data_IF_610703145452
#
_entry.id   IF_610703145452
#
_cell.length_a   1.000
_cell.length_b   1.000
_cell.length_c   1.000
_cell.angle_alpha   90.00
_cell.angle_beta   90.00
_cell.angle_gamma   90.00
#
_symmetry.space_group_name_H-M   'P 1'
#
loop_
_entity.id
_entity.type
_entity.pdbx_description
1 polymer ?
#
# COMPACT_ATOMS: atom_id res chain seq x y z
N UNK A 1 28.30 -6.77 6.81
CA UNK A 1 26.93 -6.13 5.91
C UNK A 1 26.27 -6.17 7.26
N UNK A 2 25.63 -4.88 8.10
CA UNK A 2 25.31 -5.18 9.43
C UNK A 2 23.54 -5.06 9.14
N UNK A 3 22.96 -6.02 9.24
CA UNK A 3 21.31 -6.39 9.43
C UNK A 3 20.37 -4.87 9.49
N UNK A 4 19.84 -4.77 8.67
CA UNK A 4 18.41 -3.76 9.51
C UNK A 4 17.89 -4.03 10.55
N UNK A 5 17.50 -3.39 11.50
CA UNK A 5 16.86 -3.67 12.81
C UNK A 5 15.54 -3.79 12.50
N UNK A 6 15.01 -4.57 12.93
CA UNK A 6 13.63 -5.26 13.33
C UNK A 6 12.40 -4.24 13.54
N UNK A 7 11.59 -3.70 12.34
CA UNK A 7 10.74 -3.15 12.68
C UNK A 7 10.15 -3.78 14.14
N UNK A 8 9.56 -3.05 14.97
CA UNK A 8 8.60 -3.43 15.81
C UNK A 8 7.05 -3.51 15.20
N UNK A 9 6.66 -2.36 14.53
CA UNK A 9 5.30 -2.54 13.85
C UNK A 9 5.47 -2.48 12.20
N UNK A 10 4.82 -3.82 11.62
CA UNK A 10 4.61 -3.17 10.39
C UNK A 10 4.13 -2.03 9.39
N UNK A 11 4.69 -1.55 8.30
CA UNK A 11 5.00 0.30 7.94
C UNK A 11 3.63 -0.09 6.85
N UNK A 12 2.80 0.81 6.71
CA UNK A 12 1.84 1.00 5.94
C UNK A 12 1.77 2.23 5.32
N UNK A 13 2.77 2.22 4.06
CA UNK A 13 2.53 3.48 3.23
C UNK A 13 1.20 3.52 2.39
N UNK A 14 0.55 5.16 2.78
CA UNK A 14 -0.87 5.49 2.42
C UNK A 14 -0.04 6.86 1.66
N UNK A 15 -1.09 6.66 -0.09
CA UNK A 15 -1.03 7.33 -0.97
C UNK A 15 -2.50 7.83 -1.58
N UNK A 16 -2.45 9.45 -1.10
CA UNK A 16 -3.87 9.56 -1.50
C UNK A 16 -3.86 11.54 -1.72
N UNK A 17 -4.13 11.91 -2.75
CA UNK A 17 -4.02 13.25 -2.60
C UNK A 17 -5.10 14.00 -1.72
N UNK A 18 -5.68 12.97 -1.49
CA UNK A 18 -7.17 13.94 -0.37
C UNK A 18 -6.60 13.44 1.25
N UNK A 19 -6.64 14.68 1.66
CA UNK A 19 -6.46 14.61 3.09
C UNK A 19 -7.18 13.56 4.08
N UNK A 20 -7.81 14.21 3.80
CA UNK A 20 -9.47 13.31 4.55
C UNK A 20 -9.32 12.24 4.21
N UNK A 21 -9.05 11.38 2.81
CA UNK A 21 -9.05 10.09 3.08
C UNK A 21 -8.15 9.49 3.49
N UNK A 22 -6.63 10.12 3.56
CA UNK A 22 -5.32 9.93 3.86
C UNK A 22 -5.50 9.15 5.63
N UNK A 23 -5.91 10.66 6.36
CA UNK A 23 -6.51 10.62 7.56
C UNK A 23 -7.51 9.28 8.36
N UNK A 24 -8.51 9.32 7.29
CA UNK A 24 -9.16 8.46 7.70
C UNK A 24 -8.52 6.68 7.86
N UNK A 25 -7.45 6.28 6.58
CA UNK A 25 -6.85 4.72 6.32
C UNK A 25 -6.11 5.56 7.52
N UNK A 26 -4.96 6.00 8.01
CA UNK A 26 -4.35 6.29 9.05
C UNK A 26 -5.10 5.84 10.55
N UNK A 27 -6.22 6.48 10.59
CA UNK A 27 -7.09 6.35 11.83
C UNK A 27 -7.51 4.67 11.78
N UNK A 28 -7.85 4.20 11.07
CA UNK A 28 -8.15 2.88 10.71
C UNK A 28 -7.30 1.74 11.16
N UNK A 29 -5.99 2.39 10.56
CA UNK A 29 -4.64 1.22 10.65
C UNK A 29 -3.54 1.43 12.14
N UNK A 30 -3.66 2.93 12.50
CA UNK A 30 -2.58 2.75 14.06
C UNK A 30 -3.16 2.06 15.16
N UNK A 31 -4.54 2.22 15.52
CA UNK A 31 -5.26 1.60 16.61
C UNK A 31 -4.96 0.27 16.71
N UNK A 32 -4.44 -0.42 15.23
CA UNK A 32 -4.50 -2.05 15.29
C UNK A 32 -3.01 -2.22 15.24
N UNK A 33 -1.80 -1.31 15.68
CA UNK A 33 -0.76 -1.57 15.61
C UNK A 33 0.29 -0.99 14.41
N UNK A 34 -0.46 -0.70 13.20
CA UNK A 34 0.63 -0.47 12.16
C UNK A 34 0.84 1.08 12.52
N UNK A 35 2.25 0.91 12.00
CA UNK A 35 3.06 2.20 12.03
C UNK A 35 2.10 2.86 10.64
N UNK A 36 2.44 3.84 10.29
CA UNK A 36 1.93 4.20 8.67
C UNK A 36 2.54 5.83 8.44
N UNK A 37 3.02 5.68 7.44
CA UNK A 37 3.76 7.22 6.36
C UNK A 37 2.71 7.65 5.26
N UNK A 38 2.24 8.70 5.39
CA UNK A 38 1.49 9.21 4.39
C UNK A 38 2.01 10.29 3.51
N UNK A 39 1.35 10.02 2.62
CA UNK A 39 1.87 10.79 1.17
C UNK A 39 0.78 11.42 0.08
N UNK A 40 1.38 11.98 -0.71
CA UNK A 40 0.09 12.76 -1.35
C UNK A 40 0.28 12.96 -2.80
N UNK A 41 1.45 12.47 -3.48
CA UNK A 41 1.37 12.13 -4.95
C UNK A 41 2.28 10.51 -5.01
N UNK A 42 2.22 10.36 -6.64
CA UNK A 42 3.10 9.38 -6.44
C UNK A 42 4.28 9.50 -6.75
N UNK A 43 5.16 10.53 -7.19
CA UNK A 43 6.27 10.78 -6.89
C UNK A 43 6.54 10.44 -5.60
N UNK A 44 6.09 10.95 -4.82
CA UNK A 44 6.72 11.01 -3.14
C UNK A 44 6.06 9.69 -2.86
N UNK A 45 5.54 8.52 -2.89
CA UNK A 45 4.94 7.35 -3.07
C UNK A 45 6.35 6.32 -3.20
N UNK A 46 6.46 6.83 -4.69
CA UNK A 46 8.14 5.92 -4.80
C UNK A 46 9.05 5.85 -4.22
N UNK A 47 9.33 7.45 -4.31
CA UNK A 47 10.55 7.79 -3.19
C UNK A 47 10.62 7.16 -1.60
N UNK A 48 9.56 6.92 -1.16
CA UNK A 48 9.50 6.74 0.20
C UNK A 48 9.14 5.43 0.11
N UNK A 49 9.01 4.35 -0.53
CA UNK A 49 8.96 3.25 -0.62
C UNK A 49 9.85 2.74 -0.90
N UNK A 50 10.87 2.85 -1.94
CA UNK A 50 12.49 3.25 -2.07
C UNK A 50 12.87 2.71 -0.89
N UNK A 51 12.98 4.07 0.11
CA UNK A 51 13.37 4.05 0.98
C UNK A 51 13.22 3.77 2.19
N UNK A 52 11.99 3.65 2.44
CA UNK A 52 11.23 2.72 3.57
C UNK A 52 10.95 1.70 3.79
N UNK A 53 10.86 0.87 2.33
CA UNK A 53 10.29 -0.35 2.11
C UNK A 53 9.47 -0.80 2.96
N UNK A 54 8.10 -0.24 2.85
CA UNK A 54 6.98 -0.56 3.63
C UNK A 54 6.80 -1.78 3.26
N UNK A 55 5.94 -2.57 4.36
CA UNK A 55 5.53 -3.81 4.81
C UNK A 55 3.98 -3.94 3.48
N UNK A 56 3.49 -2.76 2.96
CA UNK A 56 1.86 -2.49 2.56
C UNK A 56 1.72 -1.18 1.69
N UNK A 57 1.76 -1.20 0.77
CA UNK A 57 1.27 0.16 0.09
C UNK A 57 -0.21 0.62 -0.16
N UNK A 58 -0.87 1.47 0.13
CA UNK A 58 -2.13 1.56 -0.16
C UNK A 58 -2.17 2.83 -1.06
N UNK A 59 -3.01 3.00 -1.98
CA UNK A 59 -2.87 3.87 -2.80
C UNK A 59 -4.01 4.24 -4.04
N UNK A 60 -4.71 5.49 -3.77
CA UNK A 60 -5.69 5.68 -4.81
C UNK A 60 -5.23 5.81 -6.18
N UNK A 61 -5.99 5.94 -7.45
CA UNK A 61 -5.63 5.51 -9.04
C UNK A 61 -5.61 6.76 -9.25
N UNK A 62 -7.00 7.64 -8.89
CA UNK A 62 -6.88 9.37 -9.31
C UNK A 62 -6.57 10.41 -8.56
N UNK A 63 -5.14 10.66 -9.14
CA UNK A 63 -4.28 11.55 -8.74
C UNK A 63 -3.75 12.33 -9.55
N UNK A 64 -3.54 14.00 -9.23
CA UNK A 64 -3.07 14.74 -10.07
C UNK A 64 -1.35 14.35 -10.12
N UNK A 65 -1.08 14.67 -11.57
CA UNK A 65 0.41 14.21 -11.97
C UNK A 65 0.83 13.11 -12.23
N UNK A 66 1.29 12.45 -12.14
CA UNK A 66 1.89 11.04 -12.23
C UNK A 66 0.81 9.81 -11.90
N UNK A 67 -0.60 9.54 -12.35
CA UNK A 67 -1.62 9.36 -11.55
C UNK A 67 -1.37 7.36 -11.36
N UNK A 68 -1.79 7.07 -10.19
CA UNK A 68 -1.79 6.15 -9.38
C UNK A 68 -1.60 4.93 -10.11
N UNK A 69 -1.80 4.89 -11.63
CA UNK A 69 -1.78 3.69 -12.29
C UNK A 69 -0.35 3.26 -12.88
N UNK A 70 0.10 4.72 -12.72
CA UNK A 70 1.70 4.77 -13.46
C UNK A 70 2.83 4.45 -12.08
N UNK A 71 2.17 5.25 -11.11
CA UNK A 71 3.07 4.99 -9.86
C UNK A 71 2.91 3.02 -9.58
N UNK A 72 1.68 3.10 -9.80
CA UNK A 72 1.78 1.15 -9.25
C UNK A 72 2.50 0.57 -10.59
N UNK A 73 2.93 0.91 -11.95
CA UNK A 73 3.53 0.19 -12.42
C UNK A 73 5.13 0.27 -12.13
N UNK A 74 5.53 1.75 -11.99
CA UNK A 74 6.66 1.88 -11.31
C UNK A 74 7.23 0.95 -10.17
N UNK A 75 6.47 1.30 -9.25
CA UNK A 75 6.74 0.14 -8.34
C UNK A 75 6.92 -1.46 -8.38
N UNK A 76 5.82 -1.44 -9.24
CA UNK A 76 6.12 -2.93 -9.80
C UNK A 76 7.37 -3.23 -10.75
N UNK A 77 7.89 -2.57 -11.46
CA UNK A 77 9.14 -2.77 -12.01
C UNK A 77 10.45 -2.26 -12.03
N UNK A 78 10.34 -2.30 -10.07
CA UNK A 78 11.73 -1.78 -8.95
C UNK A 78 12.36 -2.31 -8.69
N UNK A 79 12.81 -3.30 -8.74
CA UNK A 79 13.57 -4.16 -7.57
C UNK A 79 13.44 -4.48 -6.61
N UNK A 80 12.89 -3.33 -5.68
CA UNK A 80 13.35 -3.10 -4.31
C UNK A 80 12.20 -2.73 -4.00
N UNK A 81 10.95 -2.79 -4.62
CA UNK A 81 9.47 -2.51 -4.28
C UNK A 81 8.49 -3.42 -5.05
N UNK A 82 9.33 -4.36 -5.48
CA UNK A 82 8.34 -4.94 -6.55
C UNK A 82 7.30 -5.79 -5.80
N UNK A 83 8.06 -7.08 -4.58
CA UNK A 83 7.19 -7.64 -4.77
C UNK A 83 6.19 -6.99 -3.09
N UNK A 84 6.39 -6.01 -2.89
CA UNK A 84 5.69 -5.21 -1.60
C UNK A 84 4.31 -5.18 -2.14
N UNK A 85 3.21 -5.88 -1.63
CA UNK A 85 1.52 -6.36 -1.46
C UNK A 85 1.36 -4.29 -1.53
N UNK A 86 0.14 -4.12 -2.62
CA UNK A 86 -0.35 -3.00 -2.92
C UNK A 86 -2.05 -3.30 -3.11
N UNK A 87 -2.20 -2.15 -2.13
CA UNK A 87 -4.37 -2.52 -2.53
C UNK A 87 -4.43 -0.84 -3.04
N UNK A 88 -5.14 -1.13 -4.19
CA UNK A 88 -5.77 0.04 -4.72
C UNK A 88 -6.87 0.62 -3.42
N UNK A 89 -7.15 1.35 -3.41
CA UNK A 89 -8.25 2.12 -2.97
C UNK A 89 -8.75 3.27 -3.58
N UNK A 90 -9.98 3.38 -4.38
CA UNK A 90 -10.71 4.33 -5.01
C UNK A 90 -12.18 4.35 -5.33
N UNK A 91 -12.50 5.81 -6.09
CA UNK A 91 -13.68 5.88 -6.51
C UNK A 91 -14.69 5.06 -7.31
N UNK A 92 -13.32 4.58 -8.55
CA UNK A 92 -13.68 3.96 -9.66
C UNK A 92 -13.84 2.38 -9.16
N UNK A 93 -14.90 2.14 -9.92
CA UNK A 93 -15.62 0.86 -10.02
C UNK A 93 -14.08 -0.36 -9.56
N UNK A 94 -14.62 -1.33 -8.83
CA UNK A 94 -13.66 -2.55 -9.02
C UNK A 94 -13.60 -3.53 -10.16
N UNK A 95 -14.72 -3.72 -10.66
CA UNK A 95 -14.41 -3.94 -12.53
C UNK A 95 -13.53 -4.00 -13.50
N UNK A 96 -13.22 -2.56 -12.95
CA UNK A 96 -12.12 -0.94 -14.23
C UNK A 96 -10.79 -1.62 -13.15
N UNK A 97 -10.97 -1.34 -11.77
CA UNK A 97 -9.37 -1.46 -11.22
C UNK A 97 -8.91 -2.54 -11.53
N UNK A 98 -9.94 -3.94 -11.38
CA UNK A 98 -9.21 -5.63 -11.62
C UNK A 98 -8.77 -5.86 -12.61
N UNK A 99 -8.02 -4.58 -13.68
CA UNK A 99 -7.25 -4.51 -14.74
C UNK A 99 -5.69 -4.01 -14.20
N UNK A 100 -5.87 -3.53 -12.97
CA UNK A 100 -4.70 -3.23 -12.54
C UNK A 100 -3.67 -4.28 -11.78
N UNK A 101 -2.37 -4.22 -11.84
CA UNK A 101 -1.76 -5.34 -10.83
C UNK A 101 -1.44 -4.85 -9.59
N UNK A 102 -2.92 -5.69 -8.86
CA UNK A 102 -2.54 -5.23 -7.77
C UNK A 102 -2.97 -6.29 -6.64
N UNK A 103 -2.72 -6.69 -5.33
CA UNK A 103 -3.12 -7.40 -4.37
C UNK A 103 -4.24 -7.12 -4.06
N UNK A 104 -5.28 -6.16 -3.88
CA UNK A 104 -6.45 -6.14 -3.54
C UNK A 104 -7.03 -4.65 -4.20
N UNK A 105 -8.79 -4.68 -4.18
CA UNK A 105 -8.96 -3.34 -4.75
C UNK A 105 -10.43 -3.04 -3.92
N UNK A 106 -10.39 -2.20 -3.45
CA UNK A 106 -11.41 -1.58 -2.59
C UNK A 106 -12.05 -0.13 -3.43
N UNK A 107 -13.41 0.10 -3.30
CA UNK A 107 -14.05 1.37 -3.68
C UNK A 107 -14.67 1.64 -2.68
N UNK A 108 -14.30 3.45 -2.64
CA UNK A 108 -14.65 4.12 -1.94
C UNK A 108 -16.06 4.63 -1.73
N UNK A 109 -16.88 4.97 -0.09
CA UNK A 109 -16.21 4.92 0.41
C UNK A 109 -15.87 3.81 1.51
N UNK A 110 -14.61 3.49 2.28
CA UNK A 110 -14.37 2.06 2.50
C UNK A 110 -14.61 1.81 3.69
N UNK A 111 -14.80 0.94 4.32
CA UNK A 111 -15.61 0.68 5.54
C UNK A 111 -14.48 0.03 5.87
N UNK A 112 -14.61 0.28 7.58
CA UNK A 112 -13.28 0.17 8.58
C UNK A 112 -12.55 -1.19 8.61
N UNK A 113 -13.97 -2.59 8.65
CA UNK A 113 -13.85 -3.72 8.88
C UNK A 113 -13.32 -4.46 7.94
N UNK A 114 -13.75 -3.71 6.61
CA UNK A 114 -13.57 -4.58 5.25
C UNK A 114 -12.32 -4.03 4.93
N UNK A 115 -11.69 -2.87 5.22
CA UNK A 115 -10.41 -2.25 4.87
C UNK A 115 -9.21 -3.18 6.01
N UNK A 116 -9.45 -3.62 6.55
CA UNK A 116 -8.66 -4.03 7.77
C UNK A 116 -8.56 -5.62 7.48
N UNK A 117 -9.94 -6.37 7.32
CA UNK A 117 -9.37 -7.75 6.73
C UNK A 117 -8.59 -7.53 5.40
N UNK A 118 -8.88 -6.96 4.70
CA UNK A 118 -8.08 -6.77 3.77
C UNK A 118 -6.58 -6.56 3.71
N UNK A 119 -6.69 -5.91 4.70
CA UNK A 119 -5.06 -5.59 5.33
C UNK A 119 -4.09 -6.30 5.46
N UNK A 120 -5.15 -7.01 6.31
CA UNK A 120 -4.25 -8.65 7.56
C UNK A 120 -4.06 -9.60 5.84
N UNK A 121 -4.51 -9.73 5.46
CA UNK A 121 -4.65 -10.63 4.02
C UNK A 121 -3.75 -10.40 3.10
N UNK A 122 -3.50 -9.36 2.46
CA UNK A 122 -2.38 -9.06 1.99
C UNK A 122 -1.09 -9.04 2.98
N UNK A 123 -1.00 -8.58 3.75
CA UNK A 123 0.25 -9.01 5.17
C UNK A 123 0.65 -10.71 5.11
N UNK A 124 -0.54 -11.23 5.37
CA UNK A 124 0.12 -12.73 5.83
C UNK A 124 0.29 -13.38 4.46
N UNK A 125 -0.39 -13.33 3.65
CA UNK A 125 0.08 -13.97 2.05
C UNK A 125 1.43 -13.66 1.61
N UNK A 126 1.90 -12.53 1.58
CA UNK A 126 2.94 -11.89 1.04
C UNK A 126 4.19 -12.13 2.77
N UNK A 127 4.00 -12.72 3.95
CA UNK A 127 4.79 -13.09 4.97
C UNK A 127 5.09 -14.19 4.34
N UNK A 128 3.96 -14.86 3.87
CA UNK A 128 3.70 -16.82 3.98
C UNK A 128 4.82 -16.65 2.37
N UNK A 129 4.68 -16.14 1.43
CA UNK A 129 5.27 -16.00 0.48
C UNK A 129 7.06 -16.07 0.28
N UNK A 130 7.23 -15.14 1.64
CA UNK A 130 8.84 -14.94 1.97
C UNK A 130 9.34 -16.04 2.59
N UNK A 131 8.42 -16.08 3.47
CA UNK A 131 8.74 -17.72 4.01
C UNK A 131 9.32 -18.91 3.22
N UNK A 132 8.46 -18.93 2.73
CA UNK A 132 8.08 -20.42 1.10
C UNK A 132 9.88 -20.00 0.41
N UNK A 133 10.09 -18.89 0.01
CA UNK A 133 11.38 -18.76 -0.67
C UNK A 133 12.38 -18.58 0.38
N UNK A 134 12.36 -18.71 1.20
CA UNK A 134 13.43 -18.57 2.28
C UNK A 134 14.27 -20.44 2.40
N UNK A 135 13.21 -21.30 1.93
CA UNK A 135 13.41 -22.62 2.39
C UNK A 135 14.58 -23.17 1.44
#
# INVERSE_FOLDING_TARGET
>A
MTPQPRREKQLVLIVDDDLASRELLANYLEPEGYAVVLVSSGTAAIQEARQTLPDLIVTDVLMPGPGGLQTLFVLKNTPETLEIPTIVVSGISPRILGLMPAAAYLQKPVEKHTFLQTVRKCMNSHTRVKSTSRS
#
